data_IF_974513519278
#
_entry.id   IF_974513519278
#
_cell.length_a   1.000
_cell.length_b   1.000
_cell.length_c   1.000
_cell.angle_alpha   90.00
_cell.angle_beta   90.00
_cell.angle_gamma   90.00
#
_symmetry.space_group_name_H-M   'P 1'
#
loop_
_entity.id
_entity.type
_entity.pdbx_description
1 polymer ?
#
# COMPACT_ATOMS: atom_id res chain seq x y z
N UNK A 1 15.34 30.93 11.71
CA UNK A 1 15.22 30.04 11.50
C UNK A 1 15.06 29.21 9.98
N UNK A 2 16.15 28.69 9.77
CA UNK A 2 16.71 27.92 8.40
C UNK A 2 15.28 27.12 8.42
N UNK A 3 14.68 27.84 7.16
CA UNK A 3 14.19 26.52 5.96
C UNK A 3 15.19 25.66 5.40
N UNK A 4 14.92 24.52 5.99
CA UNK A 4 15.73 22.99 5.27
C UNK A 4 14.34 23.15 4.34
N UNK A 5 14.63 23.64 2.76
CA UNK A 5 13.86 23.11 1.51
C UNK A 5 14.70 21.67 1.93
N UNK A 6 13.62 20.13 1.91
CA UNK A 6 13.98 19.49 2.02
C UNK A 6 14.38 19.41 0.21
N UNK A 7 15.46 18.71 0.12
CA UNK A 7 16.02 18.88 -1.46
C UNK A 7 15.43 17.13 -1.62
N UNK A 8 14.40 17.61 -2.95
CA UNK A 8 13.79 16.30 -3.80
C UNK A 8 14.72 15.53 -4.68
N UNK A 9 14.70 14.19 -3.90
CA UNK A 9 15.70 13.35 -3.86
C UNK A 9 15.07 12.75 -5.31
N UNK A 10 16.54 12.77 -6.46
CA UNK A 10 16.08 12.53 -7.59
C UNK A 10 16.04 10.96 -7.81
N UNK A 11 15.08 10.29 -8.48
CA UNK A 11 14.65 8.38 -8.40
C UNK A 11 15.68 8.24 -9.27
N UNK A 12 15.82 7.01 -9.73
CA UNK A 12 16.74 6.25 -10.91
C UNK A 12 15.86 5.28 -11.78
N UNK A 13 16.15 5.23 -13.08
CA UNK A 13 14.75 4.78 -14.04
C UNK A 13 14.90 2.93 -13.35
N UNK A 14 14.18 2.59 -13.73
CA UNK A 14 14.05 1.21 -12.95
C UNK A 14 13.38 0.40 -14.31
N UNK A 15 15.11 -0.13 -14.57
CA UNK A 15 14.39 -1.63 -15.35
C UNK A 15 14.16 -2.95 -14.94
N UNK A 16 14.30 -3.11 -13.58
CA UNK A 16 13.86 -4.23 -12.97
C UNK A 16 13.67 -4.04 -11.90
N UNK A 17 12.68 -4.69 -11.22
CA UNK A 17 12.76 -5.06 -9.84
C UNK A 17 11.10 -5.76 -9.40
N UNK A 18 10.75 -5.66 -8.10
CA UNK A 18 10.02 -6.48 -7.73
C UNK A 18 8.86 -5.37 -6.50
N UNK A 19 7.74 -5.21 -7.37
CA UNK A 19 6.94 -4.74 -6.96
C UNK A 19 5.60 -5.35 -5.62
N UNK A 20 5.47 -5.64 -4.08
CA UNK A 20 5.32 -5.88 -3.31
C UNK A 20 3.76 -5.45 -3.30
N UNK A 21 2.67 -5.83 -3.25
CA UNK A 21 1.75 -5.47 -3.57
C UNK A 21 1.34 -5.94 -2.49
N UNK A 22 0.48 -5.24 -0.89
CA UNK A 22 -0.17 -6.12 0.39
C UNK A 22 -1.36 -5.56 0.92
N UNK A 23 -1.73 -6.22 1.49
CA UNK A 23 -3.25 -5.47 2.13
C UNK A 23 -2.61 -6.51 3.63
N UNK A 24 -3.39 -5.78 4.70
CA UNK A 24 -3.86 -6.16 5.92
C UNK A 24 -5.65 -5.34 6.15
N UNK A 25 -5.90 -6.66 6.70
CA UNK A 25 -7.16 -6.80 7.49
C UNK A 25 -7.76 -7.18 8.85
N UNK A 26 -8.27 -6.61 9.70
CA UNK A 26 -9.08 -7.18 10.02
C UNK A 26 -9.66 -8.36 10.29
N UNK A 27 -9.11 -9.17 11.23
CA UNK A 27 -10.12 -10.48 10.93
C UNK A 27 -11.20 -10.62 11.98
N UNK A 28 -11.92 -9.08 12.24
CA UNK A 28 -13.32 -8.91 13.11
C UNK A 28 -14.06 -7.93 11.95
N UNK A 29 -15.46 -8.33 11.91
CA UNK A 29 -16.36 -8.01 11.44
C UNK A 29 -16.81 -6.48 12.10
N UNK A 30 -17.37 -5.45 11.68
CA UNK A 30 -17.71 -4.28 12.07
C UNK A 30 -17.02 -3.22 13.17
N UNK A 31 -17.42 -2.70 13.94
CA UNK A 31 -16.62 -1.60 14.75
C UNK A 31 -15.44 -2.25 15.40
N UNK A 32 -14.40 -1.88 15.18
CA UNK A 32 -13.04 -1.99 16.56
C UNK A 32 -12.04 -1.34 16.31
N UNK A 33 -11.21 -1.35 17.50
CA UNK A 33 -10.60 -0.04 17.67
C UNK A 33 -8.61 -0.57 17.28
N UNK A 34 -7.98 -0.57 17.10
CA UNK A 34 -6.69 -0.99 17.30
C UNK A 34 -6.00 -0.88 18.80
N UNK A 35 -6.07 -2.06 19.27
CA UNK A 35 -5.34 -2.65 20.32
C UNK A 35 -4.33 -4.15 19.81
N UNK A 36 -3.84 -3.85 21.41
CA UNK A 36 -2.96 -5.22 21.00
C UNK A 36 -3.67 -6.42 20.94
N UNK A 37 -3.42 -7.94 20.27
CA UNK A 37 -4.03 -8.38 20.25
C UNK A 37 -5.43 -8.52 19.18
N UNK A 38 -5.52 -7.40 18.82
CA UNK A 38 -6.60 -7.60 17.47
C UNK A 38 -5.99 -8.73 16.54
N UNK A 39 -6.80 -9.60 16.14
CA UNK A 39 -6.20 -10.54 14.98
C UNK A 39 -6.47 -9.89 13.50
N UNK A 40 -5.40 -10.00 12.79
CA UNK A 40 -5.27 -9.63 11.37
C UNK A 40 -4.92 -10.65 10.93
N UNK A 41 -5.38 -10.31 9.16
CA UNK A 41 -4.96 -11.41 8.25
C UNK A 41 -3.78 -10.10 7.34
N UNK A 42 -2.81 -10.96 6.36
CA UNK A 42 -1.95 -10.10 5.75
C UNK A 42 -1.91 -11.13 4.63
N UNK A 43 -1.50 -10.45 3.29
CA UNK A 43 -2.04 -11.37 2.41
C UNK A 43 -1.12 -10.44 0.83
N UNK A 44 -0.22 -11.06 0.26
CA UNK A 44 0.45 -10.11 -0.56
C UNK A 44 0.75 -11.09 -1.95
N UNK A 45 0.96 -9.96 -2.97
CA UNK A 45 1.54 -10.31 -4.35
C UNK A 45 3.07 -10.01 -5.07
N UNK A 46 3.68 -10.64 -5.48
CA UNK A 46 4.64 -10.17 -6.21
C UNK A 46 4.96 -9.73 -7.34
N UNK A 47 4.98 -8.50 -7.92
CA UNK A 47 4.77 -8.34 -9.28
C UNK A 47 6.74 -8.04 -9.81
N UNK A 48 7.06 -9.17 -10.34
CA UNK A 48 8.51 -8.82 -11.27
C UNK A 48 8.43 -8.33 -11.92
N UNK A 49 8.87 -7.60 -12.55
CA UNK A 49 9.25 -6.82 -13.81
C UNK A 49 10.56 -6.92 -14.61
N UNK A 50 10.83 -7.12 -15.76
CA UNK A 50 12.35 -7.18 -16.12
C UNK A 50 11.79 -6.42 -17.34
N UNK A 51 13.57 -5.61 -18.14
CA UNK A 51 13.69 -5.28 -19.30
C UNK A 51 13.08 -6.09 -20.24
N UNK A 52 11.98 -5.41 -21.17
CA UNK A 52 11.25 -5.95 -22.38
C UNK A 52 9.88 -6.60 -22.70
N UNK A 53 9.36 -6.23 -20.97
CA UNK A 53 8.06 -6.04 -20.90
C UNK A 53 7.24 -7.49 -20.11
N UNK A 54 8.14 -8.27 -19.41
CA UNK A 54 7.56 -9.54 -18.58
C UNK A 54 7.12 -8.86 -17.38
N UNK A 55 5.87 -9.05 -17.40
CA UNK A 55 5.54 -9.16 -15.71
C UNK A 55 4.82 -10.43 -15.66
N UNK A 56 6.41 -10.81 -14.31
CA UNK A 56 5.37 -11.81 -13.65
C UNK A 56 4.83 -12.07 -12.18
N UNK A 57 3.74 -12.71 -12.11
CA UNK A 57 3.18 -12.34 -10.98
C UNK A 57 3.32 -13.85 -10.34
N UNK A 58 3.45 -13.52 -9.01
CA UNK A 58 3.76 -14.60 -7.66
C UNK A 58 2.61 -14.62 -6.31
N UNK A 59 2.20 -15.16 -6.48
CA UNK A 59 0.70 -15.07 -5.25
C UNK A 59 1.58 -15.11 -4.04
N UNK A 60 1.38 -14.37 -3.37
CA UNK A 60 1.19 -14.80 -1.70
C UNK A 60 1.16 -15.74 -0.94
N UNK A 61 1.25 -15.52 0.12
CA UNK A 61 0.50 -16.87 1.56
C UNK A 61 -0.22 -15.69 1.71
N UNK A 62 -1.43 -16.22 2.27
CA UNK A 62 -2.24 -15.38 3.12
C UNK A 62 -2.59 -16.10 4.76
N UNK A 63 -1.24 -14.74 5.78
CA UNK A 63 -1.40 -15.45 7.09
C UNK A 63 -1.96 -14.46 7.71
N UNK A 64 -2.31 -15.41 9.06
CA UNK A 64 -3.33 -14.73 10.21
C UNK A 64 -2.42 -14.71 11.08
N UNK A 65 -2.46 -13.45 12.53
CA UNK A 65 -1.62 -12.94 13.03
C UNK A 65 -2.86 -12.33 13.82
N UNK A 66 -2.09 -11.24 14.72
CA UNK A 66 -2.32 -10.36 15.68
C UNK A 66 -1.52 -8.75 15.48
N UNK A 67 -2.22 -7.89 15.95
CA UNK A 67 -1.47 -6.37 15.93
C UNK A 67 -0.91 -6.40 18.22
N UNK A 68 0.58 -6.19 17.64
CA UNK A 68 1.36 -5.65 18.86
C UNK A 68 1.26 -4.67 19.16
N UNK A 69 1.53 -4.38 20.46
CA UNK A 69 1.63 -2.67 20.93
C UNK A 69 2.95 -2.43 21.06
N UNK A 70 3.78 -1.47 20.95
CA UNK A 70 5.54 -1.02 20.88
C UNK A 70 5.04 0.23 21.12
N UNK A 71 6.48 0.26 21.93
CA UNK A 71 6.37 1.76 22.49
C UNK A 71 6.68 2.90 21.83
N UNK A 72 5.55 3.83 21.53
CA UNK A 72 5.28 5.00 20.73
C UNK A 72 6.45 5.97 20.60
N UNK A 73 7.05 5.99 19.16
CA UNK A 73 7.74 7.43 19.17
C UNK A 73 6.25 8.04 18.40
N UNK A 74 6.78 9.56 19.55
CA UNK A 74 5.42 10.43 19.31
C UNK A 74 4.90 10.94 18.03
N UNK A 75 3.97 9.96 17.24
CA UNK A 75 3.60 10.79 15.89
C UNK A 75 2.77 9.23 15.10
N UNK A 76 3.55 7.66 15.55
CA UNK A 76 3.36 6.61 15.04
C UNK A 76 2.14 6.03 15.26
N UNK A 77 2.04 5.25 14.40
CA UNK A 77 0.73 3.92 15.02
C UNK A 77 1.05 2.98 16.29
N UNK A 78 0.83 3.50 17.35
CA UNK A 78 1.68 2.42 18.63
C UNK A 78 1.43 0.75 18.09
N UNK A 79 0.74 0.25 17.03
CA UNK A 79 0.09 -0.90 16.85
C UNK A 79 0.90 -1.25 15.81
N UNK A 80 1.72 -2.50 15.36
CA UNK A 80 2.29 -2.95 14.62
C UNK A 80 1.94 -4.67 14.70
N UNK A 81 2.07 -4.77 13.13
CA UNK A 81 1.81 -6.62 12.93
C UNK A 81 2.93 -7.43 13.82
N UNK A 82 2.43 -8.59 14.35
CA UNK A 82 3.31 -9.19 14.64
C UNK A 82 4.63 -9.91 13.85
N UNK A 83 5.66 -10.24 14.80
CA UNK A 83 7.15 -10.17 14.14
C UNK A 83 7.21 -11.21 13.25
N UNK A 84 6.21 -12.26 13.44
CA UNK A 84 5.43 -13.71 12.47
C UNK A 84 5.07 -13.33 11.14
N UNK A 85 3.99 -12.11 11.12
CA UNK A 85 3.32 -11.64 10.13
C UNK A 85 4.20 -11.10 8.91
N UNK A 86 5.54 -10.01 9.74
CA UNK A 86 6.28 -9.51 9.66
C UNK A 86 7.45 -10.24 8.79
N UNK A 87 7.57 -11.26 9.08
CA UNK A 87 9.30 -12.04 8.82
C UNK A 87 8.27 -13.24 7.80
N UNK A 88 7.16 -13.28 7.41
CA UNK A 88 6.67 -13.91 6.30
C UNK A 88 6.43 -12.85 4.64
N UNK A 89 6.34 -11.82 5.21
CA UNK A 89 6.18 -10.57 4.58
C UNK A 89 7.66 -10.27 4.41
N UNK A 90 8.71 -10.04 4.97
CA UNK A 90 10.10 -9.95 4.89
C UNK A 90 10.95 -10.86 5.22
N UNK A 91 10.92 -12.42 4.77
CA UNK A 91 11.88 -13.25 5.22
C UNK A 91 13.31 -12.71 5.32
N UNK A 92 14.28 -12.93 6.74
CA UNK A 92 15.52 -13.22 6.56
C UNK A 92 16.52 -12.99 5.39
N UNK A 93 17.48 -12.54 4.98
CA UNK A 93 18.08 -12.48 4.30
C UNK A 93 17.77 -12.65 2.58
N UNK A 94 16.57 -11.81 2.46
CA UNK A 94 15.83 -11.49 0.94
C UNK A 94 16.08 -10.04 0.63
N UNK A 95 16.52 -10.08 -0.76
CA UNK A 95 16.69 -8.43 -0.32
C UNK A 95 15.06 -7.92 -0.75
N UNK A 96 14.77 -6.83 0.06
CA UNK A 96 13.50 -6.40 0.00
C UNK A 96 12.85 -5.69 -1.10
N UNK A 97 11.44 -5.97 -1.68
CA UNK A 97 11.05 -5.30 -3.08
C UNK A 97 11.86 -3.99 -2.92
N UNK A 98 11.67 -3.62 -4.26
CA UNK A 98 11.67 -2.56 -4.63
C UNK A 98 10.91 -1.45 -4.27
N UNK A 99 9.61 -1.50 -4.17
CA UNK A 99 8.56 -0.75 -4.07
C UNK A 99 7.16 -1.33 -3.03
N UNK A 100 6.95 -1.23 -2.01
CA UNK A 100 5.61 -1.96 -1.41
C UNK A 100 4.60 -0.90 -1.80
N UNK A 101 3.50 -1.79 -2.57
CA UNK A 101 2.30 -1.30 -2.67
C UNK A 101 0.93 -1.27 -1.99
N UNK A 102 0.15 -0.99 -1.66
CA UNK A 102 -1.04 -1.29 -1.08
C UNK A 102 -2.25 0.23 -1.17
N UNK A 103 -3.34 -0.29 -1.16
CA UNK A 103 -4.34 0.81 -1.24
C UNK A 103 -4.13 2.30 -0.02
N UNK A 104 -4.09 1.95 0.94
CA UNK A 104 -3.65 2.87 1.44
C UNK A 104 -1.87 2.66 2.53
N UNK A 105 -1.10 3.03 1.42
CA UNK A 105 -0.18 2.35 2.11
C UNK A 105 0.70 3.09 2.98
N UNK A 106 0.17 4.26 3.08
CA UNK A 106 0.76 5.41 4.38
C UNK A 106 0.07 4.78 5.80
N UNK A 107 -0.81 4.40 5.94
CA UNK A 107 -1.33 3.42 7.02
C UNK A 107 -1.13 1.80 6.97
N UNK A 108 -1.10 1.61 6.00
CA UNK A 108 -0.27 0.06 5.83
C UNK A 108 1.02 0.31 6.39
N UNK A 109 1.91 1.17 6.20
CA UNK A 109 2.87 1.21 6.54
C UNK A 109 3.58 1.30 8.06
N UNK A 110 2.46 2.30 8.65
CA UNK A 110 2.19 2.62 10.11
C UNK A 110 1.99 0.87 10.61
N UNK A 111 1.18 0.17 10.38
CA UNK A 111 0.49 -1.43 10.56
C UNK A 111 2.43 -2.11 10.93
N UNK A 112 3.44 -2.04 9.70
CA UNK A 112 4.30 -2.72 9.60
C UNK A 112 5.51 -2.36 10.51
N UNK A 113 5.72 -1.60 11.17
CA UNK A 113 6.07 -1.17 12.75
C UNK A 113 7.77 -1.39 12.06
N UNK A 114 8.32 -0.94 10.60
CA UNK A 114 9.64 -1.17 10.57
C UNK A 114 9.84 0.20 10.26
N UNK A 115 10.81 0.93 10.55
CA UNK A 115 11.59 2.17 10.35
C UNK A 115 12.52 1.94 9.27
N UNK A 116 12.17 2.63 8.10
CA UNK A 116 13.13 2.37 6.64
C UNK A 116 13.53 3.70 6.41
N UNK A 117 15.10 3.48 7.13
CA UNK A 117 15.61 4.83 6.32
C UNK A 117 16.24 4.49 5.03
N UNK A 118 16.10 3.10 4.09
CA UNK A 118 16.02 3.20 2.88
C UNK A 118 15.20 2.13 2.12
N UNK A 119 14.94 2.10 0.82
CA UNK A 119 13.77 1.30 0.62
C UNK A 119 13.08 -0.20 1.14
N UNK A 120 11.82 -0.25 0.88
CA UNK A 120 11.24 -0.09 -0.04
C UNK A 120 10.71 1.39 -0.11
N UNK A 121 10.26 1.73 -1.48
CA UNK A 121 9.36 3.26 -2.06
C UNK A 121 7.78 2.54 -1.47
N UNK A 122 7.45 3.19 -1.52
CA UNK A 122 5.84 3.28 -1.05
C UNK A 122 5.06 3.89 -2.06
N UNK A 123 4.47 3.20 -2.49
CA UNK A 123 3.15 3.55 -3.82
C UNK A 123 1.60 3.22 -3.11
N UNK A 124 1.06 4.16 -2.70
CA UNK A 124 -0.39 3.96 -2.76
C UNK A 124 -1.33 4.28 -3.82
N UNK A 125 -2.01 3.11 -3.87
CA UNK A 125 -2.95 3.17 -5.45
C UNK A 125 -4.29 3.88 -5.19
N UNK A 126 -4.48 4.00 -4.22
CA UNK A 126 -5.73 5.04 -3.50
C UNK A 126 -5.14 6.61 -4.34
N UNK A 127 -4.19 7.35 -3.83
CA UNK A 127 -3.92 8.56 -4.00
C UNK A 127 -3.44 8.18 -5.91
N UNK A 128 -2.31 7.14 -6.78
CA UNK A 128 -2.53 7.44 -7.66
C UNK A 128 -3.91 6.92 -8.26
N UNK A 129 -4.83 6.29 -8.12
CA UNK A 129 -6.18 6.29 -8.43
C UNK A 129 -6.68 7.81 -9.07
N UNK A 130 -6.62 8.24 -7.95
CA UNK A 130 -6.88 10.02 -7.39
C UNK A 130 -6.26 10.68 -8.79
N UNK A 131 -5.35 10.70 -8.63
CA UNK A 131 -4.16 11.00 -10.05
C UNK A 131 -4.75 10.97 -11.56
N UNK A 132 -5.21 9.40 -11.69
CA UNK A 132 -5.63 9.16 -12.86
C UNK A 132 -6.79 9.17 -12.73
N UNK A 133 -7.44 9.51 -12.37
CA UNK A 133 -8.78 9.68 -12.26
C UNK A 133 -9.68 8.19 -12.63
N UNK A 134 -9.44 7.36 -11.96
CA UNK A 134 -9.90 6.28 -12.21
C UNK A 134 -11.01 5.09 -11.29
N UNK A 135 -12.00 6.69 -10.82
CA UNK A 135 -13.30 6.21 -10.04
C UNK A 135 -14.04 7.47 -10.73
N UNK A 136 -15.12 6.98 -9.94
CA UNK A 136 -16.72 8.16 -10.13
C UNK A 136 -15.91 9.41 -9.42
N UNK A 137 -16.58 10.49 -9.76
CA UNK A 137 -16.34 11.90 -9.23
C UNK A 137 -17.27 11.48 -7.41
N UNK A 138 -15.98 11.31 -6.50
CA UNK A 138 -16.45 11.52 -5.12
C UNK A 138 -14.95 10.41 -4.77
N UNK A 139 -15.10 10.20 -3.05
CA UNK A 139 -14.17 9.42 -2.23
C UNK A 139 -15.07 7.82 -3.08
N UNK A 140 -13.90 7.21 -3.01
CA UNK A 140 -14.11 5.93 -3.71
C UNK A 140 -13.58 4.43 -3.21
N UNK A 141 -14.00 3.82 -2.61
CA UNK A 141 -13.00 2.27 -1.55
C UNK A 141 -12.35 1.82 -3.18
N UNK A 142 -11.70 0.61 -2.83
CA UNK A 142 -10.72 -0.41 -3.31
C UNK A 142 -11.53 -1.35 -3.99
N UNK A 143 -12.98 -1.55 -3.93
CA UNK A 143 -13.82 -2.66 -4.50
C UNK A 143 -14.47 -1.47 -5.74
N UNK A 144 -14.59 -0.03 -5.66
CA UNK A 144 -15.24 0.52 -6.56
C UNK A 144 -13.85 1.01 -7.67
N UNK A 145 -12.96 1.64 -7.27
CA UNK A 145 -11.89 1.62 -8.35
C UNK A 145 -11.89 -0.26 -9.05
N UNK A 146 -11.52 -0.83 -8.36
CA UNK A 146 -11.30 -2.22 -9.24
C UNK A 146 -12.48 -2.37 -10.52
N UNK A 147 -13.85 -2.31 -9.83
CA UNK A 147 -14.49 -2.20 -10.53
C UNK A 147 -14.78 -1.46 -12.03
N UNK A 148 -14.38 0.16 -11.46
CA UNK A 148 -13.95 0.42 -13.02
C UNK A 148 -13.68 1.02 -13.37
N UNK A 149 -12.10 -0.09 -12.93
CA UNK A 149 -11.14 -0.29 -14.10
C UNK A 149 -10.98 -1.45 -15.18
N UNK A 150 -11.53 -2.84 -14.03
CA UNK A 150 -12.30 -3.81 -15.12
C UNK A 150 -13.48 -4.24 -14.49
N UNK A 151 -14.73 -4.43 -15.21
CA UNK A 151 -15.85 -4.13 -14.96
C UNK A 151 -16.00 -6.44 -15.25
N UNK A 152 -14.47 -7.07 -15.39
CA UNK A 152 -15.20 -7.99 -15.83
C UNK A 152 -14.23 -9.04 -14.20
N UNK A 153 -14.14 -8.13 -13.40
CA UNK A 153 -13.46 -8.17 -12.33
C UNK A 153 -14.86 -9.22 -11.03
N UNK A 154 -14.75 -10.31 -11.44
CA UNK A 154 -15.11 -11.62 -10.68
C UNK A 154 -14.63 -11.53 -8.55
N UNK A 155 -14.22 -10.34 -8.46
CA UNK A 155 -13.83 -10.65 -6.85
C UNK A 155 -14.95 -10.21 -6.08
N UNK A 156 -15.52 -10.79 -5.05
CA UNK A 156 -16.67 -10.44 -3.86
C UNK A 156 -15.92 -9.29 -3.48
N UNK A 157 -16.99 -8.12 -4.00
CA UNK A 157 -16.86 -6.39 -3.65
C UNK A 157 -17.17 -6.81 -1.85
N UNK A 158 -17.62 -7.16 -1.13
CA UNK A 158 -18.29 -7.00 -0.04
C UNK A 158 -17.23 -7.96 1.17
N UNK A 159 -16.11 -8.89 0.58
CA UNK A 159 -15.63 -9.06 1.32
C UNK A 159 -14.28 -8.59 1.70
N UNK A 160 -14.22 -7.99 2.92
CA UNK A 160 -13.19 -7.45 3.11
C UNK A 160 -11.96 -8.24 4.07
N UNK A 161 -10.97 -9.23 3.30
CA UNK A 161 -10.36 -9.89 3.81
C UNK A 161 -9.59 -9.48 2.85
N UNK A 162 -8.17 -9.86 3.36
CA UNK A 162 -6.56 -9.48 3.15
C UNK A 162 -6.57 -9.76 1.76
N UNK A 163 -6.98 -10.91 1.47
CA UNK A 163 -6.60 -11.72 -0.15
C UNK A 163 -7.44 -11.40 -1.03
N UNK A 164 -8.74 -10.80 -1.05
CA UNK A 164 -9.79 -10.34 -1.88
C UNK A 164 -9.34 -8.96 -2.22
N UNK A 165 -8.85 -8.03 -0.94
CA UNK A 165 -8.64 -6.87 -0.96
C UNK A 165 -6.77 -6.71 -2.07
N UNK A 166 -6.19 -8.01 -1.83
CA UNK A 166 -5.17 -7.64 -2.54
C UNK A 166 -5.38 -7.88 -4.24
N UNK A 167 -6.17 -8.82 -4.44
CA UNK A 167 -6.61 -9.30 -5.25
C UNK A 167 -7.56 -7.81 -6.40
N UNK A 168 -7.95 -6.90 -5.97
CA UNK A 168 -8.44 -5.81 -5.84
C UNK A 168 -7.54 -4.89 -6.08
N UNK A 169 -6.71 -4.62 -5.58
CA UNK A 169 -5.44 -4.08 -5.46
C UNK A 169 -4.63 -4.48 -7.10
N UNK A 170 -4.94 -5.98 -7.09
CA UNK A 170 -3.71 -6.31 -8.33
C UNK A 170 -4.60 -5.87 -9.63
N UNK A 171 -5.38 -5.36 -9.51
CA UNK A 171 -6.25 -5.10 -10.77
C UNK A 171 -6.13 -3.21 -11.14
N UNK A 172 -6.07 -3.04 -10.06
CA UNK A 172 -6.00 -1.09 -10.18
C UNK A 172 -4.38 -0.82 -10.47
N UNK A 173 -3.55 -1.73 -9.85
CA UNK A 173 -2.13 -1.44 -10.08
C UNK A 173 -1.39 -2.20 -11.33
N UNK A 174 -2.25 -3.31 -12.11
CA UNK A 174 -2.02 -3.16 -13.40
C UNK A 174 -2.47 -2.50 -14.63
N UNK A 175 -3.80 -1.48 -14.04
CA UNK A 175 -3.98 -0.44 -15.04
C UNK A 175 -3.05 0.53 -14.92
N UNK A 176 -2.68 1.20 -13.99
CA UNK A 176 -1.86 2.41 -13.25
C UNK A 176 -0.46 1.93 -14.27
N UNK A 177 0.30 0.48 -13.83
CA UNK A 177 1.26 0.26 -14.59
C UNK A 177 0.77 0.46 -15.83
N UNK A 178 0.08 0.06 -16.73
CA UNK A 178 -0.11 0.68 -18.13
C UNK A 178 -0.16 1.77 -18.53
N UNK A 179 -0.53 2.88 -17.61
CA UNK A 179 -0.99 3.99 -17.68
C UNK A 179 0.18 4.72 -17.71
N UNK A 180 1.60 4.34 -16.49
CA UNK A 180 2.33 5.60 -16.13
C UNK A 180 3.99 4.18 -15.77
N UNK A 181 4.94 4.83 -15.72
CA UNK A 181 5.62 4.54 -15.42
C UNK A 181 5.96 4.18 -14.02
N UNK A 182 6.64 3.53 -13.49
CA UNK A 182 6.87 3.07 -11.44
C UNK A 182 7.65 4.53 -10.94
N UNK A 183 8.51 4.49 -11.64
CA UNK A 183 9.07 5.61 -11.14
C UNK A 183 8.45 7.47 -11.04
N UNK A 184 7.56 7.15 -12.13
CA UNK A 184 6.85 8.79 -12.49
C UNK A 184 5.78 8.53 -11.34
N UNK A 185 4.82 7.44 -10.92
CA UNK A 185 4.50 6.95 -10.06
C UNK A 185 4.88 7.27 -8.88
N UNK A 186 6.04 6.93 -8.33
CA UNK A 186 6.41 7.45 -6.81
C UNK A 186 7.05 9.08 -7.17
N UNK A 187 6.73 9.41 -8.50
CA UNK A 187 7.22 11.11 -8.28
C UNK A 187 5.99 11.61 -7.53
N UNK A 188 4.95 11.47 -8.17
CA UNK A 188 3.65 11.89 -8.22
C UNK A 188 3.30 11.48 -7.02
N UNK A 189 3.58 10.57 -6.09
CA UNK A 189 3.49 9.91 -4.61
C UNK A 189 3.71 11.33 -3.85
N UNK A 190 4.19 12.44 -4.25
CA UNK A 190 4.38 13.67 -3.05
C UNK A 190 2.79 14.60 -3.41
N UNK A 191 2.08 14.39 -4.48
CA UNK A 191 1.13 15.17 -4.60
C UNK A 191 0.35 14.99 -3.96
N UNK A 192 -0.65 16.26 -3.14
CA UNK A 192 -1.74 16.08 -1.95
C UNK A 192 -3.01 15.70 -2.79
N UNK A 193 -3.87 14.78 -1.99
CA UNK A 193 -4.86 14.18 -2.94
C UNK A 193 -5.94 14.36 -1.69
N UNK A 194 -7.20 14.21 -1.93
CA UNK A 194 -8.34 13.58 -0.76
C UNK A 194 -8.19 12.45 0.09
N UNK A 195 -8.64 12.24 1.23
CA UNK A 195 -8.36 10.85 1.83
C UNK A 195 -9.33 9.97 1.79
N UNK A 196 -8.64 8.92 1.63
CA UNK A 196 -9.82 7.37 1.88
C UNK A 196 -11.01 7.77 2.06
N UNK A 197 -12.15 6.62 1.60
CA UNK A 197 -13.17 7.16 2.26
C UNK A 197 -13.44 5.76 3.63
N UNK A 198 -14.13 6.66 4.42
CA UNK A 198 -14.30 5.43 5.88
C UNK A 198 -15.13 4.59 6.07
N UNK A 199 -15.53 4.15 5.23
CA UNK A 199 -16.15 2.88 4.62
C UNK A 199 -15.73 1.58 4.39
N UNK A 200 -14.29 1.59 4.28
CA UNK A 200 -12.84 0.77 4.01
C UNK A 200 -13.17 0.14 5.90
N UNK A 201 -11.93 -1.08 5.77
CA UNK A 201 -12.17 -2.00 7.02
C UNK A 201 -11.19 -0.92 7.64
N UNK A 202 -10.29 -0.33 8.10
CA UNK A 202 -9.59 0.25 8.65
C UNK A 202 -10.45 1.77 8.66
N UNK A 203 -11.39 1.92 8.23
CA UNK A 203 -12.07 3.65 7.73
C UNK A 203 -12.25 4.41 8.81
N UNK A 204 -12.38 3.74 9.97
CA UNK A 204 -12.75 4.72 11.15
C UNK A 204 -11.83 4.64 12.43
N UNK A 205 -10.58 4.03 11.72
CA UNK A 205 -9.12 3.99 12.94
C UNK A 205 -8.68 5.33 12.78
N UNK A 206 -7.89 5.89 13.39
CA UNK A 206 -7.28 7.38 14.07
C UNK A 206 -5.90 6.51 12.74
N UNK A 207 -5.50 7.57 12.03
CA UNK A 207 -4.24 7.67 10.81
C UNK A 207 -4.98 6.80 9.54
N UNK A 208 -5.95 6.58 9.21
CA UNK A 208 -6.74 6.02 8.54
C UNK A 208 -6.36 7.21 7.32
N UNK A 209 -7.23 8.44 7.43
CA UNK A 209 -7.29 9.57 6.58
C UNK A 209 -5.86 10.22 6.20
N UNK A 210 -4.78 9.97 7.27
CA UNK A 210 -3.58 10.79 6.67
C UNK A 210 -3.04 9.31 5.93
N UNK A 211 -2.67 10.72 4.95
CA UNK A 211 -2.30 10.60 3.27
C UNK A 211 -0.41 10.90 3.31
N UNK A 212 0.51 11.23 4.40
CA UNK A 212 1.56 11.25 4.31
C UNK A 212 2.31 10.81 3.30
N UNK A 213 3.65 11.71 3.02
CA UNK A 213 4.13 10.40 1.28
C UNK A 213 5.34 11.60 1.58
N UNK A 214 6.31 10.68 0.79
CA UNK A 214 7.61 11.59 0.75
C UNK A 214 7.47 12.51 -0.94
N UNK A 215 8.68 13.46 -0.51
CA UNK A 215 8.89 14.53 -2.07
C UNK A 215 9.54 13.97 -2.50
N UNK A 216 9.35 13.28 -3.73
CA UNK A 216 10.36 13.26 -5.21
C UNK A 216 10.14 13.74 -5.96
N UNK A 217 11.13 14.26 -7.02
CA UNK A 217 10.95 14.72 -8.58
C UNK A 217 10.62 14.09 -9.37
N UNK A 218 10.21 14.06 -10.78
CA UNK A 218 10.48 13.20 -12.00
C UNK A 218 11.67 13.51 -12.28
N UNK A 219 12.26 13.00 -13.35
CA UNK A 219 13.19 13.19 -14.34
C UNK A 219 13.14 14.33 -15.31
N UNK A 220 14.53 14.41 -15.72
CA UNK A 220 14.27 15.57 -16.80
C UNK A 220 13.91 15.03 -18.11
#
# INVERSE_FOLDING_TARGET
MNNMTQASQKLPIWKQGTIRLIDIAPGVSGRFRLRQGLPVSLAWYDILFREGHIRVEINGQVCHGHLEEVPGETGGCSHVIDDRLFNALFPHGQTLPLCLAGYNMAFLHTLLGAPWDEPPYLLCLYKMSRMFDLGKTGDYTLAEIAEYTDPEVHVPWYENEALTRVELGRVVLRKLLSMCRLNMMMALSGAKVPPPPTSEPFGKIRGWQQMEGGAFRDFE
#
